data_IF_831446301400
#
_entry.id   IF_831446301400
#
_cell.length_a   1.000
_cell.length_b   1.000
_cell.length_c   1.000
_cell.angle_alpha   90.00
_cell.angle_beta   90.00
_cell.angle_gamma   90.00
#
_symmetry.space_group_name_H-M   'P 1'
#
loop_
_entity.id
_entity.type
_entity.pdbx_description
1 polymer ?
#
# COMPACT_ATOMS: atom_id res chain seq x y z
N UNK A 1 1.72 -8.98 -11.32
CA UNK A 1 0.67 -9.58 -11.60
C UNK A 1 -0.04 -10.00 -10.77
N UNK A 2 -1.76 -10.57 -10.50
CA UNK A 2 -2.30 -10.59 -9.40
C UNK A 2 -2.02 -11.96 -8.98
N UNK A 3 -1.39 -12.15 -7.52
CA UNK A 3 -1.50 -13.29 -7.16
C UNK A 3 -0.10 -13.68 -7.46
N UNK A 4 0.94 -12.99 -7.68
CA UNK A 4 2.42 -13.47 -8.21
C UNK A 4 2.77 -14.05 -9.37
N UNK A 5 3.90 -14.53 -9.52
CA UNK A 5 4.01 -15.61 -10.76
C UNK A 5 2.82 -16.75 -10.84
N UNK A 6 2.97 -17.00 -12.46
CA UNK A 6 2.27 -17.98 -12.36
C UNK A 6 0.50 -18.05 -11.56
N UNK A 7 0.18 -16.39 -11.00
CA UNK A 7 -0.76 -16.57 -10.22
C UNK A 7 -1.33 -17.43 -8.85
N UNK A 8 -0.38 -17.84 -8.92
CA UNK A 8 -0.62 -19.28 -7.65
C UNK A 8 -0.27 -18.65 -6.75
N UNK A 9 -0.51 -17.42 -6.15
CA UNK A 9 -0.64 -16.91 -4.72
C UNK A 9 0.33 -17.65 -3.65
N UNK A 10 1.38 -18.21 -4.07
CA UNK A 10 2.61 -18.50 -3.54
C UNK A 10 3.63 -17.86 -2.77
N UNK A 11 3.92 -17.79 -1.71
CA UNK A 11 5.42 -16.82 -1.28
C UNK A 11 5.83 -17.54 -0.99
N UNK A 12 7.35 -17.41 -1.73
CA UNK A 12 8.48 -18.33 -1.67
C UNK A 12 9.45 -17.58 -0.27
N UNK A 13 9.55 -16.96 0.05
CA UNK A 13 10.43 -16.28 0.55
C UNK A 13 10.74 -16.87 2.37
N UNK A 14 11.66 -16.96 2.82
CA UNK A 14 12.40 -17.06 4.28
C UNK A 14 12.36 -16.48 5.32
N UNK A 15 12.52 -16.59 6.46
CA UNK A 15 13.06 -15.91 7.61
C UNK A 15 11.76 -14.97 7.91
N UNK A 16 10.47 -14.97 7.39
CA UNK A 16 9.29 -14.43 8.23
C UNK A 16 9.31 -15.43 9.89
N UNK A 17 9.15 -14.37 10.80
CA UNK A 17 8.74 -14.63 11.99
C UNK A 17 8.16 -15.45 12.12
N UNK A 18 7.78 -16.62 12.90
CA UNK A 18 6.77 -17.67 13.35
C UNK A 18 6.02 -17.34 14.56
N UNK A 19 6.58 -16.47 15.51
CA UNK A 19 5.50 -15.38 16.20
C UNK A 19 6.28 -14.25 16.74
N UNK A 20 4.73 -13.25 16.80
CA UNK A 20 5.42 -12.12 17.17
C UNK A 20 5.75 -11.45 18.66
N UNK A 21 6.70 -10.57 18.38
CA UNK A 21 7.26 -10.36 19.99
C UNK A 21 5.72 -9.66 20.83
N UNK A 22 5.90 -9.99 22.20
CA UNK A 22 4.76 -9.46 23.20
C UNK A 22 4.57 -8.23 22.82
N UNK A 23 5.28 -7.74 22.38
CA UNK A 23 4.97 -5.90 22.38
C UNK A 23 4.48 -5.48 20.60
N UNK A 24 4.63 -6.60 19.72
CA UNK A 24 4.31 -6.71 18.51
C UNK A 24 5.77 -5.93 17.89
N UNK A 25 5.35 -6.06 16.20
CA UNK A 25 6.61 -5.57 15.61
C UNK A 25 6.64 -4.16 15.73
N UNK A 26 7.63 -3.16 15.30
CA UNK A 26 7.83 -2.27 15.46
C UNK A 26 7.29 -1.01 14.73
N UNK A 27 6.52 -0.51 14.63
CA UNK A 27 6.22 0.39 13.67
C UNK A 27 6.93 1.65 13.19
N UNK A 28 7.14 1.26 11.31
CA UNK A 28 8.49 1.98 11.13
C UNK A 28 7.92 3.27 10.58
N UNK A 29 6.98 3.34 10.35
CA UNK A 29 6.11 4.49 9.91
C UNK A 29 5.15 4.50 9.58
N UNK A 30 3.83 5.68 9.47
CA UNK A 30 2.29 5.56 9.57
C UNK A 30 2.22 6.58 8.67
N UNK A 31 1.26 6.45 7.83
CA UNK A 31 0.64 7.77 7.39
C UNK A 31 -0.95 8.18 6.92
N UNK A 32 -1.17 9.24 7.52
CA UNK A 32 -3.04 9.38 7.58
C UNK A 32 -3.70 10.08 6.68
N UNK A 33 -4.41 10.20 6.42
CA UNK A 33 -5.25 10.67 5.46
C UNK A 33 -5.37 11.13 3.71
N UNK A 34 -5.22 9.78 3.67
CA UNK A 34 -4.92 9.20 2.08
C UNK A 34 -6.44 9.07 1.24
N UNK A 35 -7.60 9.55 1.86
CA UNK A 35 -8.37 9.95 1.25
C UNK A 35 -9.37 8.46 1.90
N UNK A 36 -11.01 8.72 1.74
CA UNK A 36 -11.77 7.08 2.20
C UNK A 36 -11.82 6.11 1.18
N UNK A 37 -12.37 4.91 1.80
CA UNK A 37 -12.23 3.98 0.38
C UNK A 37 -11.68 2.88 1.23
N UNK A 38 -11.55 1.47 0.41
CA UNK A 38 -11.54 -0.11 0.57
C UNK A 38 -10.10 -0.18 -0.34
N UNK A 39 -9.75 0.46 -0.66
CA UNK A 39 -8.48 0.22 -1.35
C UNK A 39 -7.70 -0.34 -0.90
N UNK A 40 -6.59 -1.37 -1.16
CA UNK A 40 -5.44 -2.09 -0.44
C UNK A 40 -4.04 -1.13 -1.34
N UNK A 41 -2.84 -0.80 -0.55
CA UNK A 41 -1.41 -0.66 -1.13
C UNK A 41 -1.38 -1.82 -2.07
N UNK A 42 -0.37 -1.07 -3.36
CA UNK A 42 0.44 -1.97 -4.28
C UNK A 42 1.41 -1.21 -4.06
N UNK A 43 2.71 -2.27 -3.44
CA UNK A 43 3.72 -1.49 -3.43
C UNK A 43 4.72 -2.56 -4.63
N UNK A 44 5.52 -1.68 -4.96
CA UNK A 44 6.56 -1.80 -5.52
C UNK A 44 8.46 -1.85 -4.94
N UNK A 45 9.34 -2.15 -5.87
CA UNK A 45 10.71 -1.75 -5.19
C UNK A 45 10.77 -0.41 -4.85
N UNK A 46 9.94 0.31 -5.25
CA UNK A 46 10.62 1.87 -5.45
C UNK A 46 9.01 2.81 -4.85
N UNK A 47 8.28 2.07 -4.85
CA UNK A 47 6.66 3.02 -5.02
C UNK A 47 5.76 2.50 -4.34
N UNK A 48 4.97 2.67 -3.50
CA UNK A 48 3.59 2.35 -2.89
C UNK A 48 2.01 3.74 -3.74
N UNK A 49 1.46 2.90 -4.10
CA UNK A 49 0.55 3.22 -4.47
C UNK A 49 -0.78 3.06 -3.80
N UNK A 50 -1.58 3.69 -4.00
CA UNK A 50 -2.92 3.83 -3.54
C UNK A 50 -4.07 4.24 -4.08
N UNK A 51 -5.12 4.09 -4.25
CA UNK A 51 -6.37 4.42 -4.51
C UNK A 51 -7.34 5.08 -3.55
N UNK A 52 -7.84 5.84 -3.67
CA UNK A 52 -8.59 6.40 -2.51
C UNK A 52 -9.56 7.93 -2.94
N UNK A 53 -10.78 7.87 -2.54
CA UNK A 53 -11.78 8.55 -2.45
C UNK A 53 -11.21 10.07 -1.55
N UNK A 54 -11.24 11.37 -2.54
CA UNK A 54 -11.32 12.85 -1.80
C UNK A 54 -12.38 13.68 -2.01
N UNK A 55 -13.39 14.14 -1.22
CA UNK A 55 -14.07 14.69 -1.33
C UNK A 55 -14.90 14.47 -2.66
N UNK A 56 -15.27 15.06 -3.72
CA UNK A 56 -16.17 14.34 -4.89
C UNK A 56 -14.90 13.64 -6.22
N UNK A 57 -13.75 13.30 -5.69
CA UNK A 57 -13.13 12.98 -6.53
C UNK A 57 -12.43 11.80 -6.20
N UNK A 58 -12.31 10.84 -7.20
CA UNK A 58 -11.67 9.62 -6.69
C UNK A 58 -10.07 9.61 -7.42
N UNK A 59 -9.44 9.49 -6.46
CA UNK A 59 -7.46 9.99 -6.38
C UNK A 59 -6.55 8.73 -6.62
N UNK A 60 -5.93 8.77 -7.29
CA UNK A 60 -4.38 7.80 -7.17
C UNK A 60 -3.41 8.29 -7.02
N UNK A 61 -2.60 7.71 -6.00
CA UNK A 61 -1.55 8.73 -5.23
C UNK A 61 -0.24 7.73 -5.20
N UNK A 62 0.97 8.14 -5.21
CA UNK A 62 2.26 7.65 -5.21
C UNK A 62 3.02 8.08 -4.24
N UNK A 63 3.52 7.52 -3.71
CA UNK A 63 4.40 7.55 -2.35
C UNK A 63 5.69 6.78 -2.63
N UNK A 64 6.56 7.27 -2.30
CA UNK A 64 8.45 6.62 -2.07
C UNK A 64 7.65 5.60 -0.51
N UNK A 65 8.78 4.62 -0.34
CA UNK A 65 8.89 3.62 0.63
C UNK A 65 8.73 4.07 2.32
N UNK A 66 9.24 5.13 2.04
CA UNK A 66 9.56 6.05 3.26
C UNK A 66 8.19 6.87 3.45
N UNK A 67 7.22 7.03 3.06
CA UNK A 67 5.79 7.26 3.22
C UNK A 67 5.67 9.07 2.18
N UNK A 68 7.13 9.87 1.68
CA UNK A 68 6.43 10.92 0.78
C UNK A 68 5.73 10.72 -0.30
N UNK A 69 4.96 11.47 -0.38
CA UNK A 69 4.19 11.74 -1.36
C UNK A 69 5.16 12.32 -2.76
N UNK A 70 4.90 11.37 -3.87
CA UNK A 70 5.77 11.75 -5.18
C UNK A 70 4.19 12.48 -6.21
N UNK A 71 3.80 12.38 -6.39
CA UNK A 71 2.56 13.05 -7.17
C UNK A 71 0.93 12.39 -6.78
N UNK A 72 0.11 12.89 -7.03
CA UNK A 72 -1.77 12.50 -7.14
C UNK A 72 -2.29 12.85 -8.20
N UNK A 73 -2.92 12.02 -8.93
CA UNK A 73 -3.79 12.17 -9.76
C UNK A 73 -5.07 12.03 -10.00
N UNK A 74 -5.98 12.90 -9.93
CA UNK A 74 -7.83 12.38 -9.97
C UNK A 74 -7.70 11.50 -11.38
N UNK A 75 -8.47 10.74 -11.08
CA UNK A 75 -9.08 9.69 -12.53
C UNK A 75 -10.59 9.82 -12.62
N UNK A 76 -11.24 9.91 -11.75
CA UNK A 76 -12.95 10.00 -11.64
C UNK A 76 -13.28 10.74 -10.71
N UNK A 77 -15.07 10.96 -11.21
CA UNK A 77 -15.76 11.83 -9.88
C UNK A 77 -16.72 10.63 -9.02
N UNK A 78 -16.64 10.65 -7.93
CA UNK A 78 -17.31 9.96 -7.06
C UNK A 78 -18.62 9.69 -7.11
#
# INVERSE_FOLDING_TARGET
>A
EFRGSERSGIYNEAGLLKEWPESGPELSWELDNLGDGYSSPTVTDNTIYITGRKEQSDVLSAFTLDGKKKWETVYGDA
#
